data_IF_963457027745
#
_entry.id   IF_963457027745
#
_cell.length_a   1.000
_cell.length_b   1.000
_cell.length_c   1.000
_cell.angle_alpha   90.00
_cell.angle_beta   90.00
_cell.angle_gamma   90.00
#
_symmetry.space_group_name_H-M   'P 1'
#
loop_
_entity.id
_entity.type
_entity.pdbx_description
1 polymer ?
#
# COMPACT_ATOMS: atom_id res chain seq x y z
N UNK A 1 -66.10 16.95 -32.74
CA UNK A 1 -65.67 17.51 -31.48
C UNK A 1 -64.55 17.12 -31.07
N UNK A 2 -63.23 17.29 -31.06
CA UNK A 2 -61.83 17.27 -31.21
C UNK A 2 -61.35 17.69 -29.79
N UNK A 3 -61.23 16.77 -28.89
CA UNK A 3 -60.29 17.43 -27.96
C UNK A 3 -59.28 16.47 -27.43
N UNK A 4 -57.65 16.46 -27.97
CA UNK A 4 -56.39 16.30 -27.63
C UNK A 4 -56.50 16.44 -26.10
N UNK A 5 -56.04 15.89 -25.27
CA UNK A 5 -55.28 15.54 -23.69
C UNK A 5 -54.59 15.23 -23.70
N UNK A 6 -53.18 15.77 -23.76
CA UNK A 6 -51.61 15.16 -23.76
C UNK A 6 -52.03 14.90 -22.06
N UNK A 7 -50.52 13.81 -21.28
CA UNK A 7 -50.56 13.18 -20.12
C UNK A 7 -49.64 12.06 -19.48
N UNK A 8 -48.10 13.07 -19.79
CA UNK A 8 -46.90 12.67 -19.22
C UNK A 8 -46.92 11.16 -19.15
N UNK A 9 -45.79 10.44 -19.61
CA UNK A 9 -44.74 9.23 -19.40
C UNK A 9 -43.93 9.69 -17.86
N UNK A 10 -44.14 9.34 -16.99
CA UNK A 10 -43.74 9.12 -15.51
C UNK A 10 -42.93 8.01 -15.69
N UNK A 11 -41.48 7.95 -16.33
CA UNK A 11 -40.34 6.87 -16.25
C UNK A 11 -39.76 6.55 -14.36
N UNK A 12 -40.76 6.02 -14.09
CA UNK A 12 -40.77 5.47 -12.26
C UNK A 12 -38.76 5.01 -11.49
N UNK A 13 -37.89 5.66 -12.16
CA UNK A 13 -36.50 4.95 -11.57
C UNK A 13 -36.74 3.88 -10.12
N UNK A 14 -36.67 2.95 -10.88
CA UNK A 14 -37.21 1.87 -9.39
C UNK A 14 -35.56 1.97 -8.99
N UNK A 15 -35.19 2.06 -7.81
CA UNK A 15 -33.69 2.45 -7.33
C UNK A 15 -33.82 0.74 -6.75
N UNK A 16 -33.33 0.24 -7.00
CA UNK A 16 -32.91 -1.21 -6.43
C UNK A 16 -31.82 -0.45 -5.34
N UNK A 17 -32.10 -0.89 -4.13
CA UNK A 17 -31.16 -0.98 -2.90
C UNK A 17 -29.60 -1.53 -3.23
N UNK A 18 -28.92 -0.85 -3.60
CA UNK A 18 -26.93 -1.79 -3.09
C UNK A 18 -27.00 -1.93 -1.45
N UNK A 19 -27.20 -3.11 -1.14
CA UNK A 19 -26.86 -3.21 0.25
C UNK A 19 -25.53 -2.96 0.09
N UNK A 20 -25.23 -1.78 0.49
CA UNK A 20 -23.61 -1.58 0.55
C UNK A 20 -23.15 -2.40 1.90
N UNK A 21 -22.61 -3.54 2.06
CA UNK A 21 -22.02 -4.08 3.03
C UNK A 21 -20.85 -3.18 3.84
N UNK A 22 -21.03 -2.54 4.97
CA UNK A 22 -20.72 -1.42 6.19
C UNK A 22 -19.40 -2.26 6.38
N UNK A 23 -18.90 -1.40 5.52
CA UNK A 23 -16.71 -1.85 5.98
C UNK A 23 -16.90 -0.77 7.60
N UNK A 24 -16.77 -1.59 8.54
CA UNK A 24 -16.58 -1.02 9.76
C UNK A 24 -15.74 -0.22 9.66
N UNK A 25 -15.88 1.36 10.00
CA UNK A 25 -14.67 2.38 9.97
C UNK A 25 -14.23 2.14 11.36
N UNK A 26 -12.92 1.84 10.96
CA UNK A 26 -12.11 1.66 12.16
C UNK A 26 -12.29 3.26 12.79
N UNK A 27 -12.35 3.60 13.65
CA UNK A 27 -12.50 4.78 14.36
C UNK A 27 -10.87 5.35 14.87
N UNK A 28 -10.26 4.85 14.10
CA UNK A 28 -8.82 5.46 14.14
C UNK A 28 -8.03 5.44 12.78
N UNK A 29 -6.46 5.56 12.69
CA UNK A 29 -5.90 5.76 11.38
C UNK A 29 -4.72 5.29 11.29
N UNK A 30 -4.44 5.05 10.29
CA UNK A 30 -2.77 4.03 10.50
C UNK A 30 -2.11 4.83 9.11
N UNK A 31 -1.30 5.45 9.51
CA UNK A 31 0.07 5.81 8.47
C UNK A 31 1.27 5.13 7.91
N UNK A 32 1.72 4.13 6.97
CA UNK A 32 3.02 3.37 7.08
C UNK A 32 3.65 4.09 6.14
N UNK A 33 5.50 4.12 6.22
CA UNK A 33 6.60 4.94 5.34
C UNK A 33 7.27 3.78 5.14
N UNK A 34 7.56 2.99 4.28
CA UNK A 34 8.20 2.19 4.01
C UNK A 34 9.69 2.63 2.99
N UNK A 35 10.85 2.40 4.31
CA UNK A 35 12.47 2.10 3.68
C UNK A 35 12.81 1.08 3.28
N UNK A 36 13.49 1.27 1.81
CA UNK A 36 14.31 0.33 1.36
C UNK A 36 15.30 0.14 1.12
N UNK A 37 16.56 -0.64 1.76
CA UNK A 37 17.37 -0.84 1.21
C UNK A 37 17.73 -1.89 -0.39
N UNK A 38 18.01 -1.49 -0.97
CA UNK A 38 18.34 -2.22 -2.03
C UNK A 38 19.71 -2.08 -2.72
N UNK A 39 19.86 -3.12 -3.43
CA UNK A 39 21.25 -3.37 -4.55
C UNK A 39 21.36 -2.38 -5.10
N UNK A 40 22.53 -2.11 -5.83
CA UNK A 40 22.70 -1.23 -7.10
C UNK A 40 21.94 -1.66 -8.26
N UNK A 41 21.21 -3.06 -7.94
CA UNK A 41 20.72 -3.43 -9.60
C UNK A 41 19.25 -3.45 -8.93
N UNK A 42 18.51 -2.26 -8.15
CA UNK A 42 17.35 -2.21 -7.16
C UNK A 42 16.87 -3.58 -6.57
N UNK A 43 17.10 -4.93 -6.57
CA UNK A 43 16.72 -5.81 -5.16
C UNK A 43 16.91 -5.41 -4.17
N UNK A 44 16.03 -5.07 -3.62
CA UNK A 44 15.27 -4.93 -2.21
C UNK A 44 16.30 -6.21 -1.44
N UNK A 45 16.85 -5.73 -0.15
CA UNK A 45 17.67 -5.98 0.58
C UNK A 45 17.26 -6.41 2.07
N UNK A 46 16.99 -4.88 2.08
CA UNK A 46 16.12 -4.82 3.77
C UNK A 46 14.99 -3.70 3.90
N UNK A 47 14.07 -4.34 4.38
CA UNK A 47 12.58 -3.17 4.52
C UNK A 47 12.40 -2.68 5.74
N UNK A 48 12.55 -2.08 6.11
CA UNK A 48 11.75 -1.15 7.35
C UNK A 48 10.80 0.02 7.28
N UNK A 49 9.82 -0.54 8.20
CA UNK A 49 8.38 -0.19 8.33
C UNK A 49 8.24 0.83 9.20
N UNK A 50 8.23 2.24 9.30
CA UNK A 50 7.75 3.09 10.10
C UNK A 50 6.03 3.26 9.99
N UNK A 51 5.50 3.12 11.61
CA UNK A 51 4.00 3.32 11.57
C UNK A 51 3.63 4.06 12.57
N UNK A 52 2.73 4.82 12.28
CA UNK A 52 1.97 5.92 13.20
C UNK A 52 0.61 5.27 13.33
N UNK A 53 0.02 4.93 13.81
CA UNK A 53 -1.34 4.89 14.71
C UNK A 53 -1.85 5.85 15.45
N UNK A 54 -3.54 6.61 15.24
CA UNK A 54 -3.58 7.64 15.51
C UNK A 54 -4.98 7.62 15.72
N UNK A 55 -5.67 7.37 17.15
CA UNK A 55 -6.70 7.40 17.46
C UNK A 55 -7.31 8.70 18.75
N UNK A 56 -8.52 9.27 18.79
CA UNK A 56 -9.24 10.23 19.82
C UNK A 56 -9.40 9.42 20.75
N UNK A 57 -8.69 9.59 22.16
CA UNK A 57 -9.21 9.00 23.32
C UNK A 57 -8.42 7.68 23.49
N UNK A 58 -8.39 6.75 24.50
CA UNK A 58 -7.29 6.10 24.97
C UNK A 58 -7.46 4.50 24.93
N UNK A 59 -8.52 4.24 23.70
CA UNK A 59 -9.19 3.02 23.65
C UNK A 59 -8.59 2.29 22.83
N UNK A 60 -7.74 1.14 23.04
CA UNK A 60 -6.67 0.72 22.60
C UNK A 60 -6.80 0.01 21.12
N UNK A 61 -5.97 0.19 20.09
CA UNK A 61 -5.86 0.13 18.60
C UNK A 61 -5.98 -1.42 18.34
N UNK A 62 -6.24 -2.08 17.52
CA UNK A 62 -6.33 -3.40 16.82
C UNK A 62 -5.37 -3.32 16.06
N UNK A 63 -4.18 -3.24 15.34
CA UNK A 63 -3.61 -3.49 14.42
C UNK A 63 -3.28 -4.78 13.77
N UNK A 64 -3.69 -4.95 12.14
CA UNK A 64 -2.89 -6.11 11.61
C UNK A 64 -1.72 -5.76 10.99
N UNK A 65 -0.31 -6.27 11.80
CA UNK A 65 0.98 -6.49 11.08
C UNK A 65 1.42 -8.05 10.93
N UNK A 66 1.86 -7.71 10.07
CA UNK A 66 2.77 -8.66 8.93
C UNK A 66 4.55 -8.37 9.39
N UNK A 67 5.05 -7.70 10.06
CA UNK A 67 5.86 -7.25 10.39
C UNK A 67 6.50 -8.16 11.64
N UNK A 68 8.07 -8.45 11.57
CA UNK A 68 8.88 -8.55 12.60
C UNK A 68 9.75 -7.69 12.96
N UNK A 69 10.36 -8.22 14.47
CA UNK A 69 11.04 -7.34 15.43
C UNK A 69 10.35 -5.48 15.32
N UNK A 70 9.29 -6.14 16.00
CA UNK A 70 8.50 -4.71 16.46
C UNK A 70 8.71 -4.25 17.54
N UNK A 71 9.01 -2.84 17.21
CA UNK A 71 9.40 -2.24 18.52
C UNK A 71 8.95 -0.54 18.65
N UNK A 72 8.17 -0.29 19.60
CA UNK A 72 7.79 1.09 20.06
C UNK A 72 9.13 1.99 19.41
N UNK A 73 8.97 3.20 18.99
CA UNK A 73 9.92 4.28 19.18
C UNK A 73 9.99 5.41 19.69
N UNK A 74 8.56 5.93 20.18
CA UNK A 74 7.89 6.79 20.97
C UNK A 74 7.27 6.49 22.38
N UNK A 75 7.39 7.25 23.48
CA UNK A 75 6.03 6.83 24.25
C UNK A 75 6.58 5.34 25.17
N UNK A 76 5.69 5.45 25.96
CA UNK A 76 5.85 3.30 26.59
C UNK A 76 4.63 3.00 26.41
N UNK A 77 3.63 3.16 25.34
CA UNK A 77 2.83 1.81 24.85
C UNK A 77 3.40 0.75 24.48
N UNK A 78 2.87 0.07 25.48
CA UNK A 78 2.80 -1.46 25.21
C UNK A 78 2.09 -2.02 23.99
N UNK A 79 2.39 -3.07 23.45
CA UNK A 79 1.81 -3.82 22.47
C UNK A 79 1.19 -5.80 23.22
N UNK A 80 0.30 -6.19 22.90
CA UNK A 80 0.10 -7.39 22.95
C UNK A 80 -0.28 -8.02 21.81
N UNK A 81 0.42 -9.26 21.48
CA UNK A 81 0.00 -10.03 20.37
C UNK A 81 -1.12 -10.95 20.49
N UNK A 82 -2.07 -10.53 19.67
CA UNK A 82 -3.51 -11.76 20.03
C UNK A 82 -3.58 -12.69 19.57
N UNK A 83 -4.12 -13.91 18.97
CA UNK A 83 -4.31 -15.38 18.99
C UNK A 83 -4.54 -15.05 17.53
N UNK A 84 -4.81 -14.01 17.19
CA UNK A 84 -5.08 -14.49 15.68
C UNK A 84 -4.23 -13.36 14.58
N UNK A 85 -2.84 -12.95 15.50
CA UNK A 85 -1.69 -12.34 14.55
C UNK A 85 -1.87 -10.67 15.19
N UNK A 86 -2.73 -10.51 15.20
CA UNK A 86 -3.29 -8.71 15.42
C UNK A 86 -2.40 -8.27 16.85
N UNK A 87 -2.04 -7.21 16.70
CA UNK A 87 -1.46 -6.33 17.67
C UNK A 87 -2.57 -5.56 18.74
N UNK A 88 -2.48 -5.71 20.01
CA UNK A 88 -3.48 -4.69 20.55
C UNK A 88 -2.27 -3.59 21.52
N UNK A 89 -2.19 -2.31 20.66
CA UNK A 89 -1.73 -1.37 21.72
C UNK A 89 -2.78 -1.02 22.91
N UNK A 90 -2.11 -0.86 24.02
CA UNK A 90 -2.70 -0.02 24.53
C UNK A 90 -2.31 1.64 24.62
N UNK A 91 -3.13 2.24 23.92
CA UNK A 91 -3.37 3.34 23.57
C UNK A 91 -3.62 4.83 24.58
N UNK A 92 -2.60 5.42 24.83
CA UNK A 92 -2.09 6.22 26.07
C UNK A 92 -3.04 7.71 25.92
N UNK A 93 -3.90 8.06 24.79
CA UNK A 93 -4.30 9.37 24.18
C UNK A 93 -3.13 9.73 23.20
N UNK A 94 -1.93 9.28 23.35
CA UNK A 94 -1.00 9.64 22.09
C UNK A 94 -0.94 9.12 20.62
N UNK A 95 -0.43 9.54 19.96
CA UNK A 95 0.15 9.09 18.73
C UNK A 95 1.15 7.62 19.05
N UNK A 96 1.00 6.59 18.67
CA UNK A 96 1.75 5.54 18.67
C UNK A 96 2.68 5.40 17.43
N UNK A 97 3.43 5.46 17.83
CA UNK A 97 5.04 5.03 17.27
C UNK A 97 5.55 4.02 17.37
N UNK A 98 5.73 3.22 16.03
CA UNK A 98 6.53 1.87 15.80
C UNK A 98 6.73 1.42 15.15
N UNK A 99 8.47 0.34 14.96
CA UNK A 99 9.23 0.38 13.46
C UNK A 99 9.11 -1.15 13.70
N UNK A 100 9.02 -2.22 12.67
CA UNK A 100 9.18 -3.31 12.26
C UNK A 100 10.13 -3.49 11.11
N UNK A 101 10.08 -4.56 10.71
CA UNK A 101 10.81 -5.54 9.27
C UNK A 101 9.60 -6.01 8.50
N UNK A 102 10.29 -5.67 7.47
CA UNK A 102 9.25 -6.33 6.23
C UNK A 102 10.25 -7.80 5.15
N UNK A 103 9.37 -8.84 5.20
CA UNK A 103 9.97 -9.57 4.22
C UNK A 103 10.21 -8.53 2.53
N UNK A 104 11.27 -8.59 2.11
CA UNK A 104 11.51 -7.72 0.87
C UNK A 104 10.66 -8.07 -0.39
N UNK A 105 10.14 -9.56 -0.36
CA UNK A 105 9.31 -10.04 -0.93
C UNK A 105 8.05 -9.68 -1.61
N UNK A 106 7.08 -9.10 -0.14
CA UNK A 106 6.40 -8.13 0.10
C UNK A 106 5.65 -7.03 -0.49
N UNK A 107 7.04 -6.42 -1.29
CA UNK A 107 6.91 -5.51 -2.02
C UNK A 107 5.95 -5.24 -2.71
N UNK A 108 4.78 -3.89 -2.95
CA UNK A 108 3.55 -3.62 -3.83
C UNK A 108 4.52 -4.02 -5.22
N UNK A 109 5.72 -2.63 -5.33
CA UNK A 109 6.15 -2.95 -6.65
C UNK A 109 7.66 -2.97 -6.30
N UNK A 110 8.59 -3.95 -7.59
CA UNK A 110 9.66 -4.42 -7.82
C UNK A 110 10.12 -3.29 -8.81
N UNK A 111 11.17 -2.92 -8.56
CA UNK A 111 12.72 -1.64 -8.98
C UNK A 111 13.63 -2.77 -9.57
N UNK A 112 13.93 -2.85 -10.80
CA UNK A 112 15.50 -3.07 -11.67
C UNK A 112 16.09 -2.22 -12.30
N UNK A 113 17.38 -1.82 -11.95
CA UNK A 113 18.40 -0.91 -12.52
C UNK A 113 19.28 -1.86 -13.25
N UNK A 114 18.71 -0.99 -14.37
CA UNK A 114 20.40 -1.23 -15.62
C UNK A 114 20.82 -0.30 -16.04
N UNK A 115 22.49 -0.65 -16.47
CA UNK A 115 23.32 0.04 -16.40
C UNK A 115 24.23 0.29 -17.95
N UNK A 116 24.46 1.25 -18.87
CA UNK A 116 24.85 1.16 -19.91
C UNK A 116 26.27 2.28 -19.86
N UNK A 117 27.06 2.28 -20.23
CA UNK A 117 28.45 2.89 -20.60
C UNK A 117 28.68 3.01 -22.05
N UNK A 118 28.73 4.12 -22.35
CA UNK A 118 29.03 4.68 -24.02
C UNK A 118 27.86 3.57 -25.10
N UNK A 119 26.56 3.49 -24.37
CA UNK A 119 25.61 2.38 -24.98
C UNK A 119 25.67 1.24 -25.25
N UNK A 120 27.12 0.78 -23.97
CA UNK A 120 26.99 -1.01 -24.24
C UNK A 120 26.86 -1.26 -22.47
N UNK A 121 25.89 -2.17 -21.89
CA UNK A 121 25.58 -2.57 -21.48
C UNK A 121 26.77 -3.30 -19.94
N UNK A 122 27.02 -2.41 -18.90
CA UNK A 122 28.08 -2.84 -17.76
C UNK A 122 27.58 -2.93 -16.62
N UNK A 123 27.63 -4.25 -15.36
CA UNK A 123 27.53 -4.64 -14.44
C UNK A 123 27.72 -3.58 -13.78
N UNK A 124 27.40 -3.20 -12.13
CA UNK A 124 27.42 -1.96 -11.80
C UNK A 124 28.76 -1.71 -10.78
N UNK A 125 29.50 -3.12 -10.33
CA UNK A 125 30.20 -3.15 -9.92
C UNK A 125 31.43 -2.81 -10.58
N UNK A 126 31.39 -2.87 -11.62
CA UNK A 126 32.59 -2.36 -13.14
C UNK A 126 32.45 -0.75 -13.20
N UNK A 127 31.72 -0.17 -12.92
CA UNK A 127 31.33 1.24 -13.15
C UNK A 127 33.03 1.96 -12.70
N UNK A 128 33.28 1.41 -11.17
CA UNK A 128 34.10 2.30 -10.38
C UNK A 128 35.22 2.95 -11.73
N UNK A 129 35.78 3.82 -11.57
CA UNK A 129 36.99 4.51 -11.98
C UNK A 129 36.75 4.31 -13.76
N UNK A 130 35.65 3.84 -14.37
CA UNK A 130 35.45 4.17 -15.77
C UNK A 130 34.78 5.71 -16.24
N UNK A 131 35.34 6.34 -17.56
CA UNK A 131 35.21 7.42 -17.81
C UNK A 131 34.07 7.05 -18.78
N UNK A 132 32.92 7.95 -19.17
CA UNK A 132 32.05 7.72 -20.27
C UNK A 132 30.36 8.50 -20.35
N UNK A 133 29.69 8.52 -21.03
CA UNK A 133 28.15 8.76 -20.76
C UNK A 133 27.53 7.48 -20.10
N UNK A 134 27.29 7.48 -18.80
CA UNK A 134 26.48 6.58 -18.19
C UNK A 134 24.74 6.63 -18.68
N UNK A 135 24.21 5.49 -18.34
CA UNK A 135 22.65 6.07 -18.29
C UNK A 135 22.34 4.72 -17.70
N UNK A 136 21.26 5.25 -16.81
CA UNK A 136 20.81 4.41 -15.68
C UNK A 136 19.13 4.15 -16.17
N UNK A 137 18.61 2.60 -16.34
CA UNK A 137 17.24 3.05 -16.35
C UNK A 137 16.77 2.08 -15.08
N UNK A 138 15.50 2.87 -15.06
CA UNK A 138 14.81 2.16 -14.13
C UNK A 138 13.53 1.57 -14.20
N UNK A 139 13.28 0.20 -14.17
CA UNK A 139 11.81 -0.60 -14.31
C UNK A 139 11.29 -0.68 -13.06
N UNK A 140 9.96 -0.55 -13.31
CA UNK A 140 9.01 -0.59 -12.48
C UNK A 140 7.78 -1.64 -12.26
N UNK A 141 7.82 -2.65 -11.73
CA UNK A 141 7.10 -3.28 -11.71
C UNK A 141 6.17 -3.61 -10.86
N UNK A 142 4.86 -3.43 -11.47
CA UNK A 142 3.46 -3.21 -10.11
C UNK A 142 3.26 -4.77 -9.82
N UNK A 143 3.05 -5.12 -8.69
CA UNK A 143 2.75 -7.06 -7.88
C UNK A 143 1.52 -6.64 -7.40
N UNK A 144 0.96 -5.66 -7.58
CA UNK A 144 -0.48 -6.02 -6.71
C UNK A 144 -1.63 -5.82 -7.90
N UNK A 145 -2.52 -7.04 -7.31
CA UNK A 145 -3.60 -7.48 -8.19
C UNK A 145 -4.96 -7.60 -7.16
N UNK A 146 -6.29 -7.18 -7.13
CA UNK A 146 -6.89 -7.79 -6.74
C UNK A 146 -8.09 -8.60 -7.35
N UNK A 147 -9.04 -9.47 -7.13
CA UNK A 147 -9.54 -9.97 -7.40
C UNK A 147 -11.41 -9.29 -7.39
N UNK A 148 -11.72 -9.12 -8.62
CA UNK A 148 -13.11 -8.24 -8.26
C UNK A 148 -14.26 -9.14 -9.24
N UNK A 149 -15.75 -9.04 -8.50
CA UNK A 149 -17.09 -9.88 -9.28
C UNK A 149 -17.45 -8.69 -9.68
N UNK A 150 -17.50 -9.21 -11.61
CA UNK A 150 -18.47 -8.02 -12.55
C UNK A 150 -19.65 -9.25 -13.08
N UNK A 151 -20.93 -9.13 -13.05
CA UNK A 151 -21.47 -9.32 -13.68
C UNK A 151 -21.70 -11.39 -13.32
N UNK A 152 -21.19 -11.40 -11.67
CA UNK A 152 -21.28 -13.10 -11.68
C UNK A 152 -19.87 -13.85 -11.80
N UNK A 153 -18.52 -13.11 -12.07
CA UNK A 153 -17.45 -13.47 -13.26
C UNK A 153 -16.82 -13.02 -12.27
N UNK A 154 -15.75 -13.36 -12.26
CA UNK A 154 -14.20 -13.18 -11.27
C UNK A 154 -13.16 -12.98 -12.35
N UNK A 155 -13.04 -11.53 -11.66
CA UNK A 155 -11.62 -10.72 -13.16
C UNK A 155 -10.48 -10.53 -12.09
N UNK A 156 -8.89 -11.06 -11.99
CA UNK A 156 -7.62 -10.20 -11.27
C UNK A 156 -7.31 -9.08 -12.32
N UNK A 157 -7.29 -8.20 -12.02
CA UNK A 157 -7.61 -6.52 -12.08
C UNK A 157 -5.88 -5.75 -11.26
N UNK A 158 -5.21 -5.31 -11.84
CA UNK A 158 -3.89 -4.74 -11.35
C UNK A 158 -4.34 -3.40 -10.95
N UNK A 159 -4.12 -3.47 -9.09
CA UNK A 159 -4.13 -2.13 -8.67
C UNK A 159 -3.29 -0.70 -9.58
N UNK A 160 -3.79 0.23 -9.87
CA UNK A 160 -3.21 0.95 -10.17
C UNK A 160 -2.00 2.00 -8.98
N UNK A 161 -0.69 2.29 -9.54
CA UNK A 161 0.37 2.71 -8.88
C UNK A 161 1.08 3.85 -9.40
N UNK A 162 1.79 5.14 -8.84
CA UNK A 162 2.30 5.98 -8.80
C UNK A 162 3.73 6.03 -8.73
N UNK A 163 4.97 5.96 -9.73
CA UNK A 163 5.98 5.86 -9.39
C UNK A 163 6.94 6.73 -9.53
N UNK A 164 7.84 7.48 -9.03
CA UNK A 164 8.37 8.80 -9.51
C UNK A 164 9.64 8.54 -9.35
N UNK A 165 10.47 8.89 -9.76
CA UNK A 165 12.25 9.07 -9.80
C UNK A 165 13.02 10.69 -9.98
N UNK A 166 13.55 11.09 -9.36
CA UNK A 166 13.91 12.42 -9.00
C UNK A 166 15.06 12.71 -9.24
#
# INVERSE_FOLDING_TARGET
>A
MATLLAGVLVIGSTTLPVKAETVSEEDWDKKETVHVTAAATGKAKEVEVEVVLRRDGTAAIRDKSNLTDIRNTEGDEEYTKLSDGTLSWDNQGEDIHYKGNAAPETLPIQITVTYTLDGAEIAPEALAGRSGHLTMRFDYKNRLARTVEVDKKSYTVPVPLMAMTL
#
